data_IF_940116718964
#
_entry.id   IF_940116718964
#
_cell.length_a   1.000
_cell.length_b   1.000
_cell.length_c   1.000
_cell.angle_alpha   90.00
_cell.angle_beta   90.00
_cell.angle_gamma   90.00
#
_symmetry.space_group_name_H-M   'P 1'
#
loop_
_entity.id
_entity.type
_entity.pdbx_description
1 polymer ?
#
# COMPACT_ATOMS: atom_id res chain seq x y z
N UNK A 1 31.78 3.42 49.83
CA UNK A 1 30.86 4.57 48.77
C UNK A 1 30.49 4.18 47.29
N UNK A 2 29.70 3.32 47.33
CA UNK A 2 28.17 3.94 47.23
C UNK A 2 28.39 4.87 45.88
N UNK A 3 27.76 5.25 44.74
CA UNK A 3 26.41 4.84 44.30
C UNK A 3 26.48 3.96 43.24
N UNK A 4 25.51 3.16 42.83
CA UNK A 4 24.93 2.99 41.43
C UNK A 4 24.19 3.97 40.88
N UNK A 5 24.20 4.23 39.48
CA UNK A 5 22.73 4.31 38.70
C UNK A 5 23.19 4.70 37.28
N UNK A 6 22.33 4.15 36.14
CA UNK A 6 20.88 3.59 35.94
C UNK A 6 21.04 2.58 34.65
N UNK A 7 20.36 1.36 34.94
CA UNK A 7 19.99 0.00 33.84
C UNK A 7 19.65 0.75 32.87
N UNK A 8 19.82 0.80 31.75
CA UNK A 8 18.58 1.47 30.51
C UNK A 8 18.09 0.17 30.37
N UNK A 9 16.68 0.15 30.84
CA UNK A 9 15.55 -0.08 30.07
C UNK A 9 14.27 0.11 29.57
N UNK A 10 14.94 0.25 28.16
CA UNK A 10 13.34 0.55 27.43
C UNK A 10 13.74 -0.43 26.36
N UNK A 11 13.45 -1.52 26.85
CA UNK A 11 11.56 -2.34 26.10
C UNK A 11 11.96 -2.37 24.26
N UNK A 12 11.88 -3.87 24.46
CA UNK A 12 11.86 -3.98 22.84
C UNK A 12 10.61 -4.35 22.80
N UNK A 13 9.96 -3.31 21.87
CA UNK A 13 8.73 -3.19 21.43
C UNK A 13 8.62 -3.91 19.95
N UNK A 14 8.12 -5.39 20.25
CA UNK A 14 7.58 -5.89 18.88
C UNK A 14 8.37 -6.46 17.41
N UNK A 15 9.28 -6.84 17.02
CA UNK A 15 9.59 -7.30 16.22
C UNK A 15 9.07 -8.95 16.27
N UNK A 16 7.48 -9.13 16.32
CA UNK A 16 7.50 -10.23 16.15
C UNK A 16 5.95 -10.22 15.51
N UNK A 17 5.36 -9.00 14.65
CA UNK A 17 4.88 -8.56 13.54
C UNK A 17 4.87 -8.65 11.78
N UNK A 18 6.05 -9.36 11.73
CA UNK A 18 6.65 -9.68 10.17
C UNK A 18 6.12 -10.74 9.66
N UNK A 19 5.50 -11.52 10.77
CA UNK A 19 5.19 -12.91 10.47
C UNK A 19 3.30 -13.30 9.72
N UNK A 20 2.88 -11.74 10.19
CA UNK A 20 0.89 -11.97 10.16
C UNK A 20 1.04 -10.75 9.17
N UNK A 21 0.33 -11.02 7.95
CA UNK A 21 0.21 -8.98 7.55
C UNK A 21 -1.90 -9.38 7.79
N UNK A 22 -1.93 -8.46 8.70
CA UNK A 22 -2.78 -8.06 9.20
C UNK A 22 -3.27 -6.51 9.63
N UNK A 23 -4.26 -6.15 9.33
CA UNK A 23 -4.37 -4.60 9.54
C UNK A 23 -3.93 -4.32 10.75
N UNK A 24 -3.17 -3.09 10.95
CA UNK A 24 -2.87 -2.54 12.27
C UNK A 24 -3.85 -1.73 12.67
N UNK A 25 -5.54 -2.48 13.27
CA UNK A 25 -6.23 -1.66 13.57
C UNK A 25 -6.39 -0.54 14.23
N UNK A 26 -5.62 -0.88 15.12
CA UNK A 26 -5.05 0.34 16.63
C UNK A 26 -4.46 1.72 16.01
N UNK A 27 -3.75 1.28 15.44
CA UNK A 27 -2.85 2.65 14.05
C UNK A 27 -3.83 3.17 13.34
N UNK A 28 -4.97 2.17 12.45
CA UNK A 28 -5.67 3.11 11.67
C UNK A 28 -6.48 4.03 12.61
N UNK A 29 -7.53 3.37 13.69
CA UNK A 29 -8.32 4.02 14.24
C UNK A 29 -7.92 5.24 14.58
N UNK A 30 -6.65 5.05 14.88
CA UNK A 30 -6.23 6.77 15.68
C UNK A 30 -5.61 7.89 14.29
N UNK A 31 -5.76 7.37 13.54
CA UNK A 31 -5.40 7.93 12.41
C UNK A 31 -6.12 8.26 11.08
N UNK A 32 -6.99 7.80 11.15
CA UNK A 32 -8.72 8.03 10.36
C UNK A 32 -9.98 8.30 11.33
N UNK A 33 -10.67 8.76 10.21
CA UNK A 33 -12.08 8.89 10.64
C UNK A 33 -12.72 7.49 11.07
N UNK A 34 -13.41 7.58 11.95
CA UNK A 34 -14.00 5.81 12.31
C UNK A 34 -14.94 5.53 11.30
N UNK A 35 -15.65 5.87 9.93
CA UNK A 35 -16.46 5.84 8.81
C UNK A 35 -14.73 5.30 8.30
N UNK A 36 -13.74 5.59 8.10
CA UNK A 36 -12.86 5.47 6.98
C UNK A 36 -12.21 4.52 7.33
N UNK A 37 -11.64 4.31 9.01
CA UNK A 37 -10.93 2.80 9.43
C UNK A 37 -11.90 1.67 9.30
N UNK A 38 -13.47 2.09 9.06
CA UNK A 38 -14.01 0.33 9.09
C UNK A 38 -13.81 0.20 7.59
N UNK A 39 -14.00 1.34 7.12
CA UNK A 39 -13.53 0.28 5.12
C UNK A 39 -12.10 0.37 5.27
N UNK A 40 -11.28 0.56 5.40
CA UNK A 40 -9.88 0.68 5.35
C UNK A 40 -9.75 -1.28 6.06
N UNK A 41 -9.93 -1.18 6.94
CA UNK A 41 -10.12 -3.12 7.55
C UNK A 41 -10.77 -3.54 7.47
N UNK A 42 -12.06 -3.73 6.56
CA UNK A 42 -12.85 -4.38 5.46
C UNK A 42 -12.47 -4.84 4.40
N UNK A 43 -11.15 -4.22 4.11
CA UNK A 43 -10.57 -4.64 2.72
C UNK A 43 -10.00 -6.17 2.69
N UNK A 44 -9.95 -6.70 2.10
CA UNK A 44 -8.77 -8.29 2.25
C UNK A 44 -7.86 -8.04 2.13
N UNK A 45 -7.00 -9.10 2.92
CA UNK A 45 -6.01 -8.85 2.66
C UNK A 45 -5.51 -10.08 1.51
N UNK A 46 -4.41 -10.11 0.91
CA UNK A 46 -3.51 -10.87 -0.11
C UNK A 46 -3.58 -12.27 0.57
N UNK A 47 -3.83 -13.12 0.21
CA UNK A 47 -3.68 -14.46 0.77
C UNK A 47 -2.38 -15.49 0.14
N UNK A 48 -1.44 -14.35 -0.82
CA UNK A 48 -0.10 -15.52 -0.84
C UNK A 48 0.95 -14.44 -0.59
N UNK A 49 0.57 -13.47 0.57
CA UNK A 49 1.93 -12.85 1.77
C UNK A 49 2.92 -12.10 -0.01
N UNK A 50 2.15 -11.68 -0.77
CA UNK A 50 3.25 -10.83 -1.47
C UNK A 50 3.53 -9.43 -0.90
N UNK A 51 4.84 -8.78 -1.14
CA UNK A 51 5.08 -8.04 -0.93
C UNK A 51 4.44 -6.62 -1.51
N UNK A 52 4.38 -5.83 -1.23
CA UNK A 52 3.62 -4.86 -1.84
C UNK A 52 4.79 -3.64 -2.66
N UNK A 53 4.41 -3.53 -3.79
CA UNK A 53 5.53 -2.72 -4.81
C UNK A 53 4.60 -1.17 -5.40
N UNK A 54 5.35 -0.61 -5.20
CA UNK A 54 5.10 0.39 -6.04
C UNK A 54 5.04 0.41 -7.61
N UNK A 55 3.84 0.74 -8.53
CA UNK A 55 3.66 -0.16 -9.88
C UNK A 55 3.18 1.28 -10.49
N UNK A 56 4.09 1.55 -11.58
CA UNK A 56 3.48 2.91 -12.52
C UNK A 56 3.62 2.28 -13.75
N UNK A 57 2.32 2.04 -14.14
CA UNK A 57 1.67 0.74 -15.17
C UNK A 57 1.93 1.27 -16.83
N UNK A 58 2.39 2.84 -16.90
CA UNK A 58 2.97 2.81 -18.16
C UNK A 58 4.20 3.21 -18.52
N UNK A 59 4.94 2.76 -17.48
CA UNK A 59 6.36 2.57 -18.13
C UNK A 59 6.82 1.01 -17.76
N UNK A 60 7.64 0.41 -18.59
CA UNK A 60 7.98 -0.57 -18.86
C UNK A 60 8.83 -1.38 -17.59
N UNK A 61 9.58 -0.42 -16.41
CA UNK A 61 10.52 -0.88 -15.20
C UNK A 61 9.26 -0.35 -14.36
N UNK A 62 8.50 -0.25 -14.44
CA UNK A 62 7.21 0.24 -13.17
C UNK A 62 7.43 1.13 -12.50
N UNK A 63 8.51 2.18 -12.74
CA UNK A 63 8.91 3.21 -11.73
C UNK A 63 8.50 4.82 -12.59
N UNK A 64 8.00 5.39 -11.48
CA UNK A 64 7.49 6.45 -11.87
C UNK A 64 8.80 7.73 -11.56
N UNK A 65 9.10 8.32 -12.92
CA UNK A 65 10.12 9.63 -12.39
C UNK A 65 9.24 10.82 -13.06
N UNK A 66 9.39 11.87 -12.99
CA UNK A 66 8.75 13.39 -13.29
C UNK A 66 8.34 13.39 -14.75
N UNK A 67 10.36 12.86 -15.21
CA UNK A 67 10.01 12.85 -16.74
C UNK A 67 9.68 11.59 -17.56
N UNK A 68 9.25 10.51 -17.01
CA UNK A 68 8.02 9.26 -17.34
C UNK A 68 6.81 9.76 -17.29
N UNK A 69 6.36 10.75 -16.32
CA UNK A 69 5.40 11.51 -16.43
C UNK A 69 4.51 12.58 -17.01
N UNK A 70 6.01 13.19 -17.43
CA UNK A 70 5.87 14.29 -18.30
C UNK A 70 6.00 13.78 -19.42
N UNK A 71 6.93 12.69 -20.03
CA UNK A 71 6.68 12.01 -21.78
C UNK A 71 5.09 11.25 -21.77
N UNK A 72 4.40 10.84 -20.89
CA UNK A 72 3.01 10.29 -21.03
C UNK A 72 1.92 11.34 -21.44
N UNK A 73 2.07 12.83 -20.23
CA UNK A 73 1.51 13.50 -20.61
C UNK A 73 1.58 14.27 -22.33
N UNK A 74 2.33 14.32 -22.60
CA UNK A 74 2.57 14.94 -23.53
C UNK A 74 2.36 14.26 -24.60
N UNK A 75 2.78 12.94 -24.38
CA UNK A 75 1.61 11.24 -25.64
C UNK A 75 0.52 11.54 -25.51
N UNK A 76 -0.27 11.69 -24.36
CA UNK A 76 -1.66 11.53 -24.12
C UNK A 76 -2.35 12.79 -24.98
N UNK A 77 -1.71 13.82 -24.50
CA UNK A 77 -1.92 15.34 -25.10
C UNK A 77 -2.05 15.18 -26.89
N UNK A 78 -1.26 14.31 -27.29
CA UNK A 78 -0.59 14.64 -28.60
C UNK A 78 -2.73 13.90 -29.02
N UNK A 79 -2.91 12.85 -28.93
CA UNK A 79 -3.52 11.53 -28.82
C UNK A 79 -4.56 12.13 -28.23
N UNK A 80 -5.25 13.66 -28.04
CA UNK A 80 -6.11 13.95 -27.68
C UNK A 80 -6.72 13.28 -26.34
N UNK A 81 -6.14 12.35 -25.54
CA UNK A 81 -6.72 11.41 -24.60
C UNK A 81 -6.01 12.00 -23.15
N UNK A 82 -5.82 13.54 -22.82
CA UNK A 82 -5.09 14.30 -21.84
C UNK A 82 -6.60 14.42 -21.32
N UNK A 83 -6.86 14.36 -20.16
CA UNK A 83 -8.23 14.72 -19.17
C UNK A 83 -9.24 13.95 -19.11
N UNK A 84 -9.58 12.86 -20.70
CA UNK A 84 -10.79 12.06 -20.47
C UNK A 84 -9.98 10.72 -18.80
N UNK A 85 -10.83 10.62 -18.51
CA UNK A 85 -10.97 9.56 -17.40
C UNK A 85 -11.19 8.40 -18.06
N UNK A 86 -10.28 7.60 -18.24
CA UNK A 86 -10.15 6.15 -18.01
C UNK A 86 -10.93 5.77 -17.19
N UNK A 87 -11.65 4.65 -17.28
CA UNK A 87 -11.59 3.36 -16.17
C UNK A 87 -10.65 2.71 -16.18
N UNK A 88 -9.87 2.68 -15.02
CA UNK A 88 -8.56 1.86 -14.42
C UNK A 88 -8.92 0.45 -15.00
N UNK A 89 -8.51 -0.28 -15.58
CA UNK A 89 -8.45 -1.83 -15.81
C UNK A 89 -7.52 -2.40 -15.66
N UNK A 90 -7.63 -3.75 -14.87
CA UNK A 90 -6.60 -4.28 -14.25
C UNK A 90 -6.37 -5.54 -15.24
N UNK A 91 -5.40 -5.84 -15.59
CA UNK A 91 -4.61 -6.85 -16.62
C UNK A 91 -5.32 -8.42 -16.79
N UNK A 92 -5.41 -8.30 -15.68
CA UNK A 92 -5.90 -9.85 -15.07
C UNK A 92 -7.75 -10.00 -14.62
N UNK A 93 -8.89 -10.02 -15.20
CA UNK A 93 -9.65 -10.12 -14.58
C UNK A 93 -10.30 -11.51 -13.90
N UNK A 94 -9.61 -12.50 -14.29
CA UNK A 94 -10.26 -13.69 -14.04
C UNK A 94 -9.66 -14.00 -13.00
N UNK A 95 -9.99 -14.89 -11.85
CA UNK A 95 -9.59 -15.72 -10.60
C UNK A 95 -9.61 -14.75 -9.49
N UNK A 96 -10.28 -13.32 -9.18
CA UNK A 96 -9.97 -12.38 -8.42
C UNK A 96 -10.27 -13.10 -7.02
N UNK A 97 -11.48 -13.57 -6.74
CA UNK A 97 -12.07 -14.38 -5.63
C UNK A 97 -11.18 -15.37 -5.22
N UNK A 98 -9.74 -16.21 -5.90
CA UNK A 98 -8.69 -16.46 -5.10
C UNK A 98 -7.52 -16.31 -4.77
N UNK A 99 -7.55 -14.85 -5.33
CA UNK A 99 -6.07 -13.74 -5.18
C UNK A 99 -6.88 -12.99 -3.35
N UNK A 100 -8.29 -12.63 -3.31
CA UNK A 100 -8.54 -11.87 -2.37
C UNK A 100 -9.30 -12.44 -1.69
N UNK A 101 -9.01 -12.29 -0.07
CA UNK A 101 -9.66 -13.61 0.78
C UNK A 101 -11.28 -12.59 1.42
N UNK A 102 -12.15 -13.13 0.70
CA UNK A 102 -13.82 -13.19 1.53
C UNK A 102 -14.13 -11.70 0.22
N UNK A 103 -14.39 -12.64 -0.95
CA UNK A 103 -15.50 -12.42 -1.51
C UNK A 103 -16.61 -13.28 -1.48
#
# INVERSE_FOLDING_TARGET
MEKAFGSRRTHGYQSLTLLRRVWRCDLISRIFYLNEARLITSMPLSRWGCPDRLMWHFHKQGVYTVRSGYDLALYLKGNGELGFKRDGEGSRQSNQAAVWKGI
#
